data_IF_565899268439
#
_entry.id   IF_565899268439
#
_cell.length_a   1.000
_cell.length_b   1.000
_cell.length_c   1.000
_cell.angle_alpha   90.00
_cell.angle_beta   90.00
_cell.angle_gamma   90.00
#
_symmetry.space_group_name_H-M   'P 1'
#
loop_
_entity.id
_entity.type
_entity.pdbx_description
1 polymer ?
#
# COMPACT_ATOMS: atom_id res chain seq x y z
N UNK A 1 12.24 -6.73 20.56
CA UNK A 1 11.66 -6.38 19.38
C UNK A 1 10.34 -7.25 19.08
N UNK A 2 9.96 -8.10 19.18
CA UNK A 2 8.54 -8.25 19.01
C UNK A 2 7.33 -8.06 19.95
N UNK A 3 7.52 -6.85 20.31
CA UNK A 3 6.76 -5.99 21.50
C UNK A 3 6.56 -4.82 20.53
N UNK A 4 7.28 -4.58 19.99
CA UNK A 4 7.70 -3.27 18.85
C UNK A 4 6.83 -3.40 17.61
N UNK A 5 6.50 -4.88 17.03
CA UNK A 5 6.08 -5.22 15.76
C UNK A 5 4.84 -5.53 16.25
N UNK A 6 4.22 -5.71 17.48
CA UNK A 6 2.57 -5.45 17.82
C UNK A 6 2.25 -4.73 17.76
N UNK A 7 2.60 -3.56 18.15
CA UNK A 7 2.69 -2.54 18.79
C UNK A 7 2.43 -1.67 17.36
N UNK A 8 3.11 -2.19 16.20
CA UNK A 8 2.89 -1.46 15.04
C UNK A 8 1.48 -1.95 14.28
N UNK A 9 1.35 -3.33 14.45
CA UNK A 9 0.21 -4.19 13.64
C UNK A 9 -1.05 -3.27 14.51
N UNK A 10 -1.16 -3.20 15.84
CA UNK A 10 -2.21 -2.38 16.31
C UNK A 10 -2.83 -1.16 16.16
N UNK A 11 -1.08 -0.26 16.08
CA UNK A 11 -1.91 0.88 15.93
C UNK A 11 -2.03 1.08 14.39
N UNK A 12 -1.34 0.06 13.69
CA UNK A 12 -1.94 0.22 11.90
C UNK A 12 -3.80 -0.49 12.33
N UNK A 13 -4.14 -1.07 12.80
CA UNK A 13 -5.70 -1.65 13.01
C UNK A 13 -6.28 0.05 13.73
N UNK A 14 -5.99 0.02 14.68
CA UNK A 14 -6.61 1.45 15.40
C UNK A 14 -6.54 2.75 14.43
N UNK A 15 -5.92 3.20 13.32
CA UNK A 15 -5.91 4.36 12.05
C UNK A 15 -6.58 3.59 11.11
N UNK A 16 -6.71 2.28 10.80
CA UNK A 16 -7.84 1.67 10.25
C UNK A 16 -9.19 1.81 10.31
N UNK A 17 -9.68 1.52 11.80
CA UNK A 17 -11.02 1.80 12.11
C UNK A 17 -11.09 3.79 12.37
N UNK A 18 -9.95 4.63 12.31
CA UNK A 18 -10.16 5.70 12.40
C UNK A 18 -10.70 5.86 10.84
N UNK A 19 -10.07 6.04 10.28
CA UNK A 19 -10.66 5.82 8.49
C UNK A 19 -11.75 5.58 8.42
N UNK A 20 -11.88 4.46 8.74
CA UNK A 20 -12.95 4.03 7.95
C UNK A 20 -14.38 4.85 8.59
N UNK A 21 -14.39 4.93 9.83
CA UNK A 21 -14.87 5.96 10.51
C UNK A 21 -14.97 7.48 9.92
N UNK A 22 -14.36 7.86 9.68
CA UNK A 22 -14.13 9.58 9.23
C UNK A 22 -14.47 9.39 7.29
N UNK A 23 -14.07 8.17 6.66
CA UNK A 23 -14.30 8.04 5.22
C UNK A 23 -15.98 7.57 5.14
N UNK A 24 -17.00 7.21 5.89
CA UNK A 24 -18.21 7.26 5.76
C UNK A 24 -18.79 5.75 5.15
N UNK A 25 -17.93 5.20 4.82
CA UNK A 25 -18.21 3.92 3.65
C UNK A 25 -17.34 4.29 2.45
N UNK A 26 -16.89 5.50 2.14
CA UNK A 26 -16.02 6.10 0.98
C UNK A 26 -14.54 5.32 1.17
N UNK A 27 -13.80 6.10 -0.03
CA UNK A 27 -12.79 5.65 -0.01
C UNK A 27 -11.72 6.91 -0.04
N UNK A 28 -9.97 6.44 0.37
CA UNK A 28 -9.32 7.78 0.34
C UNK A 28 -8.98 8.37 -0.96
N UNK A 29 -9.27 7.95 -1.64
CA UNK A 29 -9.34 9.11 -3.11
C UNK A 29 -10.15 9.83 -3.03
N UNK A 30 -11.74 9.34 -2.99
CA UNK A 30 -13.06 10.01 -2.70
C UNK A 30 -12.75 11.02 -1.51
N UNK A 31 -12.00 10.66 -0.25
CA UNK A 31 -11.57 12.14 0.68
C UNK A 31 -10.40 13.00 0.12
N UNK A 32 -9.61 12.35 -0.21
CA UNK A 32 -8.50 13.29 -1.01
C UNK A 32 -9.52 14.21 -1.76
N UNK A 33 -10.08 14.05 -2.94
CA UNK A 33 -10.67 14.73 -3.30
C UNK A 33 -11.87 15.73 -3.18
N UNK A 34 -12.56 15.52 -2.35
CA UNK A 34 -13.37 16.50 -1.12
C UNK A 34 -12.41 17.59 -0.38
N UNK A 35 -11.19 17.00 -0.02
CA UNK A 35 -10.31 18.04 1.09
C UNK A 35 -9.82 19.07 0.11
N UNK A 36 -9.37 18.48 -1.23
CA UNK A 36 -8.67 19.50 -2.44
C UNK A 36 -10.13 20.42 -2.77
N UNK A 37 -11.05 19.75 -2.65
CA UNK A 37 -12.03 20.43 -3.10
C UNK A 37 -13.01 22.09 -2.30
N UNK A 38 -12.60 21.86 -1.07
CA UNK A 38 -12.69 22.77 -0.05
C UNK A 38 -11.59 23.13 -0.01
N UNK A 39 -10.33 23.18 -0.21
CA UNK A 39 -9.12 24.01 0.12
C UNK A 39 -9.00 24.89 -1.29
N UNK A 40 -9.48 24.90 -2.40
CA UNK A 40 -9.62 25.53 -3.49
C UNK A 40 -10.81 26.63 -3.07
N UNK A 41 -12.21 26.45 -2.99
CA UNK A 41 -13.16 27.14 -2.32
C UNK A 41 -12.71 28.25 -0.98
N UNK A 42 -12.14 27.47 -0.91
CA UNK A 42 -11.65 28.76 0.59
C UNK A 42 -10.74 29.56 0.27
N UNK A 43 -9.60 29.57 -0.73
CA UNK A 43 -8.59 30.03 -1.24
C UNK A 43 -9.19 31.15 -2.52
N UNK A 44 -10.27 30.65 -3.27
CA UNK A 44 -11.43 31.79 -4.14
C UNK A 44 -12.31 32.64 -2.77
N UNK A 45 -12.29 32.55 -2.27
CA UNK A 45 -13.74 33.87 -1.18
C UNK A 45 -12.45 34.32 -0.34
N UNK A 46 -11.34 34.00 -0.24
CA UNK A 46 -10.25 34.84 0.38
C UNK A 46 -9.95 35.91 -0.37
N UNK A 47 -10.13 35.69 -1.63
CA UNK A 47 -9.93 36.52 -2.83
C UNK A 47 -11.30 37.61 -2.90
N UNK A 48 -12.23 37.54 -2.80
CA UNK A 48 -13.24 38.45 -2.73
C UNK A 48 -13.81 38.93 -1.75
N UNK A 49 -13.48 38.79 0.14
CA UNK A 49 -14.29 39.37 1.08
C UNK A 49 -13.11 40.16 1.69
N UNK A 50 -13.44 41.69 1.49
CA UNK A 50 -13.80 42.46 2.38
C UNK A 50 -14.75 41.96 3.88
N UNK A 51 -14.37 42.11 4.49
CA UNK A 51 -14.65 42.57 5.91
C UNK A 51 -16.33 42.05 6.08
N UNK A 52 -16.45 41.00 7.49
CA UNK A 52 -18.01 40.26 8.35
C UNK A 52 -18.03 39.22 7.69
N UNK A 53 -17.16 37.68 8.69
CA UNK A 53 -18.14 37.29 9.19
C UNK A 53 -17.17 36.02 9.98
N UNK A 54 -16.75 36.90 10.81
CA UNK A 54 -15.70 35.91 12.17
C UNK A 54 -16.14 34.30 12.52
N UNK A 55 -17.08 34.25 12.47
CA UNK A 55 -18.19 33.20 13.06
C UNK A 55 -17.76 31.52 12.36
N UNK A 56 -18.05 31.76 10.59
CA UNK A 56 -18.09 30.62 9.84
C UNK A 56 -16.56 29.81 9.60
N UNK A 57 -15.69 30.62 9.71
CA UNK A 57 -14.36 30.40 9.51
C UNK A 57 -13.44 29.39 11.18
N UNK A 58 -14.14 29.21 12.02
CA UNK A 58 -13.59 28.73 13.03
C UNK A 58 -14.02 27.15 13.18
N UNK A 59 -15.09 27.07 12.51
CA UNK A 59 -16.07 25.79 12.08
C UNK A 59 -15.10 25.16 11.16
N UNK A 60 -14.41 25.68 10.29
CA UNK A 60 -13.86 24.55 8.91
C UNK A 60 -12.46 24.33 9.38
N UNK A 61 -11.65 25.28 10.00
CA UNK A 61 -10.55 25.26 10.35
C UNK A 61 -10.29 23.62 11.47
N UNK A 62 -11.11 23.59 12.38
CA UNK A 62 -11.58 22.79 13.58
C UNK A 62 -11.62 20.94 12.46
N UNK A 63 -12.29 20.80 11.35
CA UNK A 63 -12.00 19.61 10.24
C UNK A 63 -11.08 19.48 9.82
N UNK A 64 -9.96 19.59 9.33
CA UNK A 64 -8.67 19.76 8.42
C UNK A 64 -8.24 18.54 9.50
N UNK A 65 -8.64 17.67 9.81
CA UNK A 65 -8.01 16.48 9.92
C UNK A 65 -7.10 15.54 8.59
N UNK A 66 -6.17 15.73 8.96
CA UNK A 66 -5.16 15.25 7.49
C UNK A 66 -5.00 13.53 7.51
N UNK A 67 -5.15 12.69 6.18
CA UNK A 67 -4.70 11.44 6.22
C UNK A 67 -3.94 11.37 5.19
N UNK A 68 -2.46 11.17 5.65
CA UNK A 68 -1.49 11.25 4.54
C UNK A 68 -1.62 9.43 4.31
N UNK A 69 -1.14 9.12 2.92
CA UNK A 69 -0.92 7.84 2.90
C UNK A 69 0.40 7.27 3.40
N UNK A 70 -0.24 5.92 4.03
CA UNK A 70 0.44 5.21 5.19
C UNK A 70 0.96 4.02 3.97
N UNK A 71 2.41 3.62 3.68
CA UNK A 71 3.24 2.62 2.99
C UNK A 71 4.04 2.32 4.06
N UNK A 72 3.84 0.61 4.27
CA UNK A 72 4.16 -0.37 5.08
C UNK A 72 5.74 -1.14 4.37
N UNK A 73 6.47 -1.05 4.25
CA UNK A 73 7.24 -2.01 3.92
C UNK A 73 7.98 -2.84 4.56
N UNK A 74 7.65 -3.94 4.57
CA UNK A 74 8.59 -5.28 5.09
C UNK A 74 9.63 -5.93 4.37
N UNK A 75 10.67 -5.43 4.45
CA UNK A 75 12.16 -5.85 4.12
C UNK A 75 12.69 -7.29 4.55
N UNK A 76 13.03 -8.10 3.49
CA UNK A 76 12.67 -9.38 4.04
C UNK A 76 11.99 -10.33 4.71
N UNK A 77 10.87 -10.18 3.71
CA UNK A 77 9.33 -11.10 4.30
C UNK A 77 9.82 -12.49 4.87
N UNK A 78 10.75 -13.31 4.18
CA UNK A 78 10.98 -14.23 4.78
C UNK A 78 11.30 -14.53 6.05
N UNK A 79 12.19 -13.75 6.41
CA UNK A 79 13.16 -13.48 7.65
C UNK A 79 11.91 -13.32 8.49
N UNK A 80 10.94 -12.42 8.25
CA UNK A 80 10.21 -11.69 8.97
C UNK A 80 9.33 -13.21 9.70
N UNK A 81 8.98 -13.44 8.54
CA UNK A 81 7.56 -14.26 9.11
C UNK A 81 8.53 -15.45 9.41
N UNK A 82 9.95 -16.22 9.56
CA UNK A 82 10.28 -17.09 10.24
C UNK A 82 10.64 -16.36 11.65
N UNK A 83 10.59 -15.47 11.68
CA UNK A 83 11.22 -14.75 13.41
C UNK A 83 9.66 -15.10 13.98
N UNK A 84 8.90 -14.38 13.45
CA UNK A 84 7.79 -14.13 13.56
C UNK A 84 6.35 -15.45 14.09
N UNK A 85 6.76 -16.80 13.73
CA UNK A 85 6.54 -17.98 13.45
C UNK A 85 4.84 -17.18 13.09
N UNK A 86 5.39 -16.36 11.59
CA UNK A 86 3.61 -16.35 10.84
C UNK A 86 2.70 -15.94 11.57
N UNK A 87 3.23 -15.28 12.95
CA UNK A 87 2.16 -15.06 14.02
C UNK A 87 1.22 -13.63 13.69
N UNK A 88 1.79 -12.96 12.68
CA UNK A 88 0.98 -11.63 11.76
C UNK A 88 0.10 -12.00 10.55
N UNK A 89 0.07 -12.96 10.27
CA UNK A 89 -0.59 -13.14 8.66
C UNK A 89 -1.92 -12.80 8.82
N UNK A 90 -2.69 -12.68 9.39
CA UNK A 90 -4.10 -12.49 10.05
C UNK A 90 -4.16 -11.13 9.68
N UNK A 91 -3.37 -10.41 10.58
CA UNK A 91 -3.01 -9.01 10.59
C UNK A 91 -2.48 -7.88 9.34
N UNK A 92 -1.76 -8.96 8.46
CA UNK A 92 -1.46 -8.45 7.69
C UNK A 92 -2.22 -8.78 6.31
N UNK A 93 -2.80 -9.98 6.37
CA UNK A 93 -4.36 -10.02 5.41
C UNK A 93 -5.12 -9.16 5.24
N UNK A 94 -5.69 -8.68 6.43
CA UNK A 94 -6.68 -7.71 7.17
C UNK A 94 -6.02 -6.27 6.36
N UNK A 95 -5.04 -5.87 6.44
CA UNK A 95 -4.34 -4.70 6.06
C UNK A 95 -4.30 -4.72 4.78
N UNK A 96 -3.91 -5.95 4.17
CA UNK A 96 -3.61 -6.01 2.44
C UNK A 96 -5.39 -5.72 1.99
N UNK A 97 -5.84 -6.46 2.64
CA UNK A 97 -7.52 -6.54 2.01
C UNK A 97 -7.81 -5.42 2.06
N UNK A 98 -8.42 -4.63 3.28
CA UNK A 98 -8.98 -3.34 2.87
C UNK A 98 -8.18 -2.37 3.52
N UNK A 99 -6.70 -2.19 3.39
CA UNK A 99 -5.74 -0.77 3.63
C UNK A 99 -5.93 0.01 2.20
N UNK A 100 -6.27 -0.51 1.27
CA UNK A 100 -5.92 0.15 -0.24
C UNK A 100 -6.69 1.29 -0.51
N UNK A 101 -8.25 0.51 0.20
CA UNK A 101 -9.57 1.64 0.16
C UNK A 101 -8.86 3.01 1.10
N UNK A 102 -8.54 2.39 2.07
CA UNK A 102 -8.10 3.59 3.59
C UNK A 102 -6.96 4.18 3.32
N UNK A 103 -6.01 4.12 2.04
CA UNK A 103 -5.08 4.75 1.83
C UNK A 103 -3.61 3.98 2.76
N UNK A 104 -4.03 2.69 2.77
CA UNK A 104 -2.79 2.24 3.60
C UNK A 104 -2.17 1.11 2.30
N UNK A 105 -0.94 0.92 2.22
CA UNK A 105 -0.10 0.49 1.32
C UNK A 105 0.94 -0.41 1.97
N UNK A 106 0.95 -1.73 1.03
CA UNK A 106 2.19 -2.24 1.35
C UNK A 106 3.11 -2.96 0.65
N UNK A 107 4.36 -3.12 0.83
CA UNK A 107 5.45 -3.45 -0.01
C UNK A 107 6.40 -4.20 0.79
N UNK A 108 6.13 -5.95 0.13
CA UNK A 108 7.62 -6.69 0.70
C UNK A 108 8.60 -6.87 -0.34
N UNK A 109 9.81 -7.40 0.19
CA UNK A 109 10.28 -7.72 -0.66
C UNK A 109 10.81 -9.43 0.12
N UNK A 110 11.12 -10.10 -1.43
CA UNK A 110 11.42 -11.54 -0.83
C UNK A 110 12.94 -12.00 -1.92
N UNK A 111 13.90 -12.14 -1.32
CA UNK A 111 15.17 -13.00 -2.21
C UNK A 111 14.69 -14.02 -3.01
N UNK A 112 14.05 -15.06 -2.22
CA UNK A 112 12.97 -16.45 -3.19
C UNK A 112 11.57 -16.15 -2.91
N UNK A 113 10.68 -16.67 -3.85
CA UNK A 113 9.67 -17.24 -3.84
C UNK A 113 9.48 -18.21 -3.25
N UNK A 114 8.88 -18.77 -2.49
CA UNK A 114 8.66 -20.15 -2.13
C UNK A 114 7.25 -20.28 -0.95
N UNK A 115 6.42 -20.95 -1.80
CA UNK A 115 5.34 -20.91 -1.48
C UNK A 115 4.62 -21.38 0.38
N UNK A 116 6.09 -22.18 0.75
CA UNK A 116 5.97 -22.42 2.22
C UNK A 116 6.13 -21.17 3.11
N UNK A 117 6.76 -20.01 3.16
CA UNK A 117 6.90 -18.51 3.79
C UNK A 117 5.14 -17.57 3.39
N UNK A 118 4.52 -17.35 1.87
CA UNK A 118 4.10 -16.44 1.77
C UNK A 118 3.01 -17.42 1.45
N UNK A 119 1.82 -17.94 2.68
CA UNK A 119 0.17 -17.96 2.38
C UNK A 119 0.26 -17.65 0.49
N UNK A 120 -0.72 -18.61 -0.13
CA UNK A 120 -1.62 -17.98 -1.15
C UNK A 120 -2.89 -16.83 -0.89
N UNK A 121 -3.52 -16.93 -0.05
CA UNK A 121 -4.03 -16.29 0.65
C UNK A 121 -3.76 -14.67 0.76
N UNK A 122 -1.88 -14.40 1.28
CA UNK A 122 -1.84 -13.51 1.16
C UNK A 122 -1.07 -12.86 -0.40
N UNK A 123 -0.31 -13.16 -0.94
CA UNK A 123 0.06 -13.42 -2.55
C UNK A 123 -0.82 -13.07 -3.16
N UNK A 124 -2.10 -13.63 -3.06
CA UNK A 124 -3.38 -13.13 -3.88
C UNK A 124 -3.57 -11.76 -3.88
N UNK A 125 -3.78 -11.55 -2.83
CA UNK A 125 -3.33 -9.82 -2.82
C UNK A 125 -2.64 -8.38 -3.15
N UNK A 126 -1.67 -9.02 -3.57
CA UNK A 126 -0.41 -8.41 -4.13
C UNK A 126 -0.87 -8.23 -5.56
N UNK A 127 -1.45 -7.11 -5.93
CA UNK A 127 -1.67 -7.31 -7.52
C UNK A 127 -0.45 -6.33 -8.73
N UNK A 128 0.36 -5.71 -8.09
CA UNK A 128 1.56 -5.56 -8.20
C UNK A 128 2.55 -6.29 -7.89
N UNK A 129 3.36 -7.37 -8.96
CA UNK A 129 4.44 -8.03 -8.80
C UNK A 129 5.63 -7.67 -9.68
N UNK A 130 7.13 -7.51 -9.31
CA UNK A 130 7.99 -7.33 -9.30
C UNK A 130 8.97 -8.12 -9.14
N UNK A 131 9.83 -8.40 -10.51
CA UNK A 131 10.94 -9.47 -10.59
C UNK A 131 12.32 -9.11 -10.63
N UNK A 132 13.41 -8.42 -10.68
CA UNK A 132 14.48 -8.89 -10.65
C UNK A 132 15.17 -10.17 -11.79
N UNK A 133 16.51 -9.87 -11.86
CA UNK A 133 16.82 -11.21 -12.26
C UNK A 133 16.86 -12.58 -11.44
N UNK A 134 16.07 -13.62 -11.87
CA UNK A 134 16.45 -14.93 -11.32
C UNK A 134 16.69 -16.03 -12.00
N UNK A 135 17.48 -16.88 -11.55
CA UNK A 135 18.08 -18.28 -12.29
C UNK A 135 16.99 -18.95 -13.01
N UNK A 136 16.41 -19.23 -12.03
CA UNK A 136 15.05 -20.16 -12.56
C UNK A 136 14.23 -19.63 -13.13
N UNK A 137 13.69 -19.82 -14.55
CA UNK A 137 12.62 -19.14 -15.14
C UNK A 137 11.56 -19.36 -14.69
N UNK A 138 11.33 -20.78 -13.99
CA UNK A 138 9.82 -21.09 -13.31
C UNK A 138 9.42 -20.08 -12.45
N UNK A 139 10.64 -19.87 -11.69
CA UNK A 139 10.09 -19.39 -10.15
C UNK A 139 9.55 -17.78 -10.90
N UNK A 140 9.65 -17.56 -12.10
CA UNK A 140 8.72 -15.98 -12.40
C UNK A 140 7.06 -16.27 -12.61
N UNK A 141 6.68 -17.67 -13.45
CA UNK A 141 5.51 -17.80 -13.57
C UNK A 141 5.15 -18.44 -12.27
N UNK A 142 5.74 -18.67 -11.37
CA UNK A 142 5.24 -18.98 -9.59
C UNK A 142 4.87 -17.11 -9.15
N UNK A 143 5.60 -16.70 -9.25
CA UNK A 143 5.27 -15.06 -8.49
C UNK A 143 3.88 -14.79 -9.76
N UNK A 144 4.37 -14.67 -10.45
CA UNK A 144 3.38 -14.09 -11.49
C UNK A 144 1.57 -14.96 -11.64
N UNK A 145 1.68 -16.01 -11.41
CA UNK A 145 0.86 -17.37 -11.59
C UNK A 145 -0.23 -16.91 -12.80
N UNK A 146 1.32 -17.52 -13.90
CA UNK A 146 0.89 -17.15 -14.97
C UNK A 146 1.77 -18.73 -15.81
N UNK A 147 0.86 -18.79 -16.60
CA UNK A 147 1.69 -20.47 -17.40
C UNK A 147 2.72 -20.34 -18.08
N UNK A 148 2.84 -19.03 -18.34
CA UNK A 148 3.91 -18.77 -19.68
C UNK A 148 4.19 -17.20 -19.43
N UNK A 149 5.79 -16.67 -19.59
CA UNK A 149 6.05 -15.85 -20.23
C UNK A 149 7.22 -15.65 -21.20
N UNK A 150 7.05 -14.90 -21.54
CA UNK A 150 8.15 -15.11 -22.74
C UNK A 150 9.17 -13.83 -22.74
N UNK A 151 9.45 -13.05 -21.69
CA UNK A 151 10.59 -11.78 -21.65
C UNK A 151 10.64 -12.38 -20.04
N UNK A 152 12.47 -12.41 -20.32
CA UNK A 152 12.80 -12.23 -18.72
C UNK A 152 14.82 -11.86 -18.87
N UNK A 153 14.19 -11.08 -17.93
CA UNK A 153 15.51 -10.04 -17.81
C UNK A 153 17.05 -10.72 -17.55
N UNK A 154 17.73 -10.42 -17.90
CA UNK A 154 19.12 -10.73 -18.66
C UNK A 154 20.24 -10.51 -17.28
N UNK A 155 20.96 -11.76 -16.88
CA UNK A 155 21.73 -11.70 -16.06
C UNK A 155 22.65 -10.20 -16.54
N UNK A 156 23.40 -10.35 -17.64
CA UNK A 156 23.92 -9.39 -17.65
C UNK A 156 23.85 -7.78 -17.40
N UNK A 157 22.64 -7.95 -17.39
CA UNK A 157 21.84 -6.35 -16.58
C UNK A 157 21.77 -5.62 -15.74
N UNK A 158 22.24 -4.79 -14.37
CA UNK A 158 22.05 -4.81 -13.33
C UNK A 158 21.04 -4.02 -13.16
N UNK A 159 19.85 -4.65 -12.52
CA UNK A 159 18.40 -2.96 -12.15
C UNK A 159 17.46 -3.88 -13.40
N UNK A 160 17.66 -4.67 -14.34
CA UNK A 160 16.93 -5.15 -15.35
C UNK A 160 15.91 -5.94 -14.40
N UNK A 161 14.55 -5.55 -14.87
CA UNK A 161 13.34 -6.87 -14.04
C UNK A 161 12.27 -7.04 -14.93
N UNK A 162 11.17 -7.53 -14.61
CA UNK A 162 9.65 -8.04 -15.05
C UNK A 162 8.79 -7.28 -14.05
N UNK A 163 7.80 -6.70 -14.47
CA UNK A 163 6.67 -6.32 -13.48
C UNK A 163 5.19 -6.79 -13.71
N UNK A 164 4.48 -7.15 -12.98
CA UNK A 164 3.13 -7.55 -13.79
C UNK A 164 2.29 -6.29 -13.32
N UNK A 165 1.67 -5.89 -14.24
CA UNK A 165 0.93 -4.90 -14.32
C UNK A 165 -0.22 -4.81 -14.64
N UNK A 166 -1.71 -4.93 -14.54
CA UNK A 166 -2.67 -5.00 -15.40
C UNK A 166 -2.82 -5.90 -16.36
N UNK A 167 -2.50 -7.34 -16.22
CA UNK A 167 -2.73 -7.77 -16.98
C UNK A 167 -1.44 -8.23 -18.04
N UNK A 168 -0.78 -7.31 -18.35
CA UNK A 168 0.45 -7.35 -18.55
C UNK A 168 2.25 -7.41 -18.07
N UNK A 169 2.96 -8.02 -18.63
CA UNK A 169 4.42 -8.43 -17.98
C UNK A 169 4.90 -7.04 -18.85
N UNK A 170 5.61 -5.84 -17.93
CA UNK A 170 6.31 -5.04 -18.53
C UNK A 170 7.73 -5.49 -18.20
N UNK A 171 8.79 -5.13 -19.37
CA UNK A 171 10.43 -5.26 -18.64
C UNK A 171 10.94 -3.67 -18.45
N UNK A 172 10.87 -3.58 -17.40
CA UNK A 172 11.90 -2.13 -17.00
C UNK A 172 13.34 -2.22 -16.43
N UNK A 173 13.90 -1.47 -16.63
CA UNK A 173 15.09 -0.87 -16.08
C UNK A 173 15.35 0.10 -14.71
N UNK A 174 15.89 0.20 -14.40
CA UNK A 174 16.64 1.09 -12.67
C UNK A 174 18.07 1.32 -13.11
#
# INVERSE_FOLDING_TARGET
EEDKVEELFENIKKEMKRRKKKFSGGNFKQYKNKSKRIENKSNEDKRDVGKEDNVSLNQIENEKEEFPLILIIVDGFVEFCEETYQRYDDSLYLILREGEKLGIKVMISIESFSGMYISMRIADLFKTKICLYMKDKYAYTEVFDVIQISVFPKAEIPGRGIAYYGERILEFQT
#
